data_IF_990543019283
#
_entry.id   IF_990543019283
#
_cell.length_a   1.000
_cell.length_b   1.000
_cell.length_c   1.000
_cell.angle_alpha   90.00
_cell.angle_beta   90.00
_cell.angle_gamma   90.00
#
_symmetry.space_group_name_H-M   'P 1'
#
loop_
_entity.id
_entity.type
_entity.pdbx_description
1 polymer ?
#
# COMPACT_ATOMS: atom_id res chain seq x y z
N UNK A 1 8.58 -21.27 17.70
CA UNK A 1 9.07 -21.11 16.49
C UNK A 1 8.01 -20.22 16.38
N UNK A 2 8.54 -19.20 15.51
CA UNK A 2 7.91 -17.66 15.14
C UNK A 2 6.91 -17.99 13.74
N UNK A 3 6.15 -17.67 13.32
CA UNK A 3 5.48 -17.07 12.17
C UNK A 3 5.80 -16.22 11.37
N UNK A 4 6.64 -17.16 10.28
CA UNK A 4 6.83 -15.29 9.20
C UNK A 4 5.57 -15.20 8.56
N UNK A 5 5.69 -13.46 8.19
CA UNK A 5 4.40 -12.57 7.23
C UNK A 5 5.35 -11.49 6.70
N UNK A 6 5.19 -11.46 5.16
CA UNK A 6 5.65 -10.56 4.56
C UNK A 6 4.23 -9.83 4.49
N UNK A 7 4.42 -8.00 4.78
CA UNK A 7 3.75 -7.22 4.24
C UNK A 7 4.57 -6.23 3.42
N UNK A 8 3.63 -5.81 2.02
CA UNK A 8 3.98 -4.92 1.37
C UNK A 8 3.21 -3.71 1.73
N UNK A 9 4.04 -2.88 2.37
CA UNK A 9 3.70 -1.48 2.70
C UNK A 9 3.93 -0.20 1.56
N UNK A 10 2.36 0.22 1.11
CA UNK A 10 2.58 1.41 -0.05
C UNK A 10 1.96 2.61 0.96
N UNK A 11 2.84 3.29 1.21
CA UNK A 11 2.28 4.54 1.94
C UNK A 11 1.21 5.35 1.06
N UNK A 12 1.51 5.61 -0.25
CA UNK A 12 0.93 6.34 -1.25
C UNK A 12 1.61 8.21 -0.95
N UNK A 13 0.66 8.75 -0.87
CA UNK A 13 0.85 10.33 -0.91
C UNK A 13 0.14 11.13 0.70
N UNK A 14 0.23 12.00 0.59
CA UNK A 14 0.08 12.74 1.36
C UNK A 14 0.21 12.60 2.88
N UNK A 15 -1.17 12.04 3.76
CA UNK A 15 -1.00 11.47 4.74
C UNK A 15 -0.84 10.28 5.20
N UNK A 16 -0.48 9.50 3.81
CA UNK A 16 -0.07 7.91 3.28
C UNK A 16 1.06 7.76 4.30
N UNK A 17 2.36 8.63 4.30
CA UNK A 17 3.17 8.91 5.11
C UNK A 17 3.27 8.67 6.17
N UNK A 18 2.74 9.55 6.77
CA UNK A 18 2.44 9.79 8.45
C UNK A 18 1.60 8.54 9.07
N UNK A 19 0.45 8.03 8.83
CA UNK A 19 -0.20 6.68 9.09
C UNK A 19 0.64 5.21 8.82
N UNK A 20 1.04 5.32 7.66
CA UNK A 20 2.12 4.27 7.74
C UNK A 20 3.25 4.18 8.56
N UNK A 21 3.78 5.31 9.28
CA UNK A 21 4.75 5.17 10.23
C UNK A 21 3.93 4.64 11.45
N UNK A 22 2.94 5.27 11.55
CA UNK A 22 2.26 4.69 13.26
C UNK A 22 2.01 3.01 12.86
N UNK A 23 1.98 2.84 11.52
CA UNK A 23 1.49 1.18 11.50
C UNK A 23 3.05 0.38 11.85
N UNK A 24 4.26 1.16 11.18
CA UNK A 24 5.52 0.23 11.40
C UNK A 24 5.42 0.40 12.65
N UNK A 25 5.15 1.14 13.71
CA UNK A 25 5.31 0.99 15.10
C UNK A 25 4.60 0.00 15.46
N UNK A 26 2.99 -0.29 14.89
CA UNK A 26 2.40 -1.40 15.85
C UNK A 26 3.15 -3.17 15.25
N UNK A 27 3.66 -3.09 13.88
CA UNK A 27 4.47 -4.35 13.29
C UNK A 27 5.28 -4.68 14.16
N UNK A 28 6.15 -3.26 14.88
CA UNK A 28 7.64 -3.63 15.48
C UNK A 28 6.90 -4.04 16.73
N UNK A 29 5.60 -3.65 17.50
CA UNK A 29 5.20 -3.97 18.64
C UNK A 29 5.09 -5.58 18.91
N UNK A 30 4.42 -5.95 17.89
CA UNK A 30 3.94 -7.43 17.25
C UNK A 30 5.18 -7.94 17.17
N UNK A 31 5.79 -7.82 16.60
CA UNK A 31 7.46 -8.56 16.55
C UNK A 31 7.75 -8.96 17.96
N UNK A 32 7.69 -8.08 19.00
CA UNK A 32 8.70 -8.27 19.97
C UNK A 32 7.82 -8.39 21.28
N UNK A 33 6.40 -9.04 21.21
CA UNK A 33 5.36 -9.37 22.21
C UNK A 33 4.58 -10.25 21.69
N UNK A 34 5.13 -11.10 20.23
CA UNK A 34 4.16 -12.40 19.61
C UNK A 34 5.29 -12.84 19.43
N UNK A 35 4.77 -14.44 18.93
CA UNK A 35 5.24 -15.37 18.11
C UNK A 35 5.45 -14.93 16.70
N UNK A 36 5.10 -13.67 16.37
CA UNK A 36 5.06 -13.42 14.61
C UNK A 36 6.48 -12.66 14.13
N UNK A 37 6.91 -12.88 13.09
CA UNK A 37 8.01 -12.46 12.41
C UNK A 37 7.64 -11.51 10.97
N UNK A 38 7.24 -10.43 11.37
CA UNK A 38 6.40 -9.96 10.44
C UNK A 38 7.58 -9.15 9.78
N UNK A 39 7.73 -9.38 8.12
CA UNK A 39 8.96 -8.45 7.02
C UNK A 39 7.85 -7.49 6.23
N UNK A 40 8.51 -6.24 6.37
CA UNK A 40 7.81 -5.39 5.70
C UNK A 40 8.70 -4.75 4.28
N UNK A 41 8.19 -4.45 3.62
CA UNK A 41 8.78 -4.35 2.34
C UNK A 41 7.47 -3.28 1.54
N UNK A 42 8.59 -1.96 1.85
CA UNK A 42 8.03 -0.62 1.08
C UNK A 42 8.40 -0.54 0.12
N UNK A 43 7.33 0.11 -0.86
CA UNK A 43 7.46 0.09 -2.02
C UNK A 43 6.36 1.48 -2.43
N UNK A 44 6.35 2.28 -3.95
CA UNK A 44 5.80 3.36 -4.19
C UNK A 44 4.53 2.96 -4.62
N UNK A 45 3.65 3.90 -4.71
CA UNK A 45 2.11 4.18 -5.41
C UNK A 45 1.27 5.28 -5.39
N UNK A 46 0.97 5.35 -6.47
CA UNK A 46 0.00 6.80 -7.38
C UNK A 46 0.60 8.05 -6.89
N UNK A 47 1.12 9.07 -6.50
CA UNK A 47 1.62 10.35 -7.02
C UNK A 47 2.48 9.90 -6.72
N UNK A 48 3.29 9.39 -5.63
CA UNK A 48 5.01 9.36 -5.12
C UNK A 48 5.71 8.63 -6.73
N UNK A 49 4.74 7.38 -6.57
CA UNK A 49 5.10 6.33 -7.96
C UNK A 49 5.07 7.46 -9.33
N UNK A 50 4.05 8.23 -9.16
CA UNK A 50 4.62 8.58 -10.78
C UNK A 50 5.29 9.84 -10.85
N UNK A 51 5.88 10.84 -9.92
CA UNK A 51 6.78 11.63 -10.09
C UNK A 51 8.39 10.80 -10.30
N UNK A 52 8.73 9.25 -9.91
CA UNK A 52 9.73 8.74 -9.97
C UNK A 52 9.34 8.05 -11.35
N UNK A 53 8.25 6.88 -11.47
CA UNK A 53 8.61 6.10 -12.25
C UNK A 53 7.46 6.10 -13.55
N UNK A 54 7.05 7.77 -13.77
CA UNK A 54 5.95 8.36 -14.59
C UNK A 54 4.67 7.36 -14.32
N UNK A 55 4.20 6.54 -13.64
CA UNK A 55 3.42 5.80 -13.72
C UNK A 55 2.50 5.54 -12.02
N UNK A 56 1.30 5.08 -12.09
CA UNK A 56 0.82 4.92 -10.33
C UNK A 56 1.02 3.94 -9.89
N UNK A 57 1.77 2.96 -10.64
CA UNK A 57 2.25 1.65 -10.12
C UNK A 57 2.98 1.02 -11.13
N UNK A 58 4.26 0.94 -10.74
CA UNK A 58 5.05 0.24 -11.38
C UNK A 58 4.89 -1.50 -11.89
N UNK A 59 5.55 -1.99 -12.98
CA UNK A 59 5.21 -3.50 -12.94
C UNK A 59 6.10 -4.04 -11.72
N UNK A 60 7.35 -3.21 -11.58
CA UNK A 60 8.20 -3.90 -10.66
C UNK A 60 7.99 -3.88 -9.10
N UNK A 61 7.03 -2.94 -9.21
CA UNK A 61 6.45 -2.81 -7.45
C UNK A 61 5.10 -3.97 -8.01
N UNK A 62 4.65 -4.08 -8.79
CA UNK A 62 3.70 -4.83 -9.08
C UNK A 62 4.07 -6.60 -8.40
N UNK A 63 4.94 -7.06 -8.97
CA UNK A 63 5.70 -8.34 -9.06
C UNK A 63 5.73 -7.92 -7.77
N UNK A 64 7.05 -7.29 -6.83
CA UNK A 64 7.26 -7.55 -5.47
C UNK A 64 6.04 -7.82 -4.73
N UNK A 65 5.01 -7.01 -5.10
CA UNK A 65 3.93 -6.96 -4.13
C UNK A 65 2.80 -8.19 -4.32
N UNK A 66 2.94 -9.03 -5.21
CA UNK A 66 2.38 -9.85 -5.65
C UNK A 66 3.24 -11.06 -4.67
N UNK A 67 3.92 -11.09 -4.04
CA UNK A 67 4.71 -12.22 -3.74
C UNK A 67 4.75 -11.91 -1.80
N UNK A 68 3.67 -11.14 -1.47
CA UNK A 68 3.86 -10.77 0.15
C UNK A 68 2.35 -11.88 0.63
N UNK A 69 2.41 -11.84 1.62
CA UNK A 69 0.92 -12.16 2.53
C UNK A 69 -0.09 -10.95 2.17
N UNK A 70 0.50 -9.69 2.66
CA UNK A 70 -0.40 -9.11 2.71
C UNK A 70 -0.24 -7.67 1.94
N UNK A 71 -0.86 -6.54 1.58
CA UNK A 71 -0.46 -5.26 1.50
C UNK A 71 -1.36 -4.31 1.81
N UNK A 72 -0.46 -3.58 2.92
CA UNK A 72 -1.24 -2.39 3.28
C UNK A 72 -0.72 -1.28 2.66
N UNK A 73 -2.13 -0.58 2.32
CA UNK A 73 -1.91 0.98 1.72
C UNK A 73 -2.19 1.98 2.26
N UNK A 74 -1.83 3.22 2.09
CA UNK A 74 -1.87 4.17 3.13
C UNK A 74 -3.15 5.23 2.71
N UNK A 75 -2.21 5.87 1.62
CA UNK A 75 -3.53 7.13 1.00
C UNK A 75 -2.97 7.32 -0.14
N UNK A 76 -4.13 7.60 -1.48
CA UNK A 76 -2.95 7.89 -2.94
C UNK A 76 -4.02 9.12 -2.86
N UNK A 77 -3.33 10.29 -4.29
CA UNK A 77 -3.75 11.15 -4.58
C UNK A 77 -3.39 12.77 -3.75
N UNK A 78 -3.63 13.68 -4.51
CA UNK A 78 -3.64 14.80 -3.76
C UNK A 78 -3.65 16.01 -5.21
N UNK A 79 -4.00 17.16 -4.30
CA UNK A 79 -3.69 18.34 -5.39
C UNK A 79 -2.49 18.44 -6.81
N UNK A 80 -1.74 18.18 -6.42
CA UNK A 80 -0.59 17.93 -7.12
C UNK A 80 -0.89 17.37 -8.61
N UNK A 81 -1.66 16.23 -8.55
CA UNK A 81 -1.88 15.31 -9.44
C UNK A 81 -3.35 15.56 -10.28
N UNK A 82 -4.15 16.28 -9.63
CA UNK A 82 -5.55 16.47 -9.81
C UNK A 82 -6.05 16.66 -11.58
N UNK A 83 -4.63 17.67 -11.92
CA UNK A 83 -4.74 17.92 -13.30
C UNK A 83 -4.75 16.35 -13.90
N UNK A 84 -4.25 15.95 -14.16
CA UNK A 84 -3.66 14.46 -14.70
C UNK A 84 -4.71 13.89 -15.62
N UNK A 85 -4.39 13.50 -16.67
CA UNK A 85 -5.90 12.55 -17.44
C UNK A 85 -5.56 11.42 -16.64
N UNK A 86 -6.92 11.26 -16.75
CA UNK A 86 -7.63 10.03 -15.70
C UNK A 86 -7.15 8.74 -15.68
N UNK A 87 -6.16 8.37 -16.93
CA UNK A 87 -5.59 6.84 -16.55
C UNK A 87 -4.61 7.23 -15.95
N UNK A 88 -3.55 8.39 -15.62
CA UNK A 88 -2.45 8.62 -14.84
C UNK A 88 -2.48 9.41 -13.88
N UNK A 89 -3.92 9.27 -13.30
CA UNK A 89 -4.15 9.69 -11.75
C UNK A 89 -3.57 9.01 -10.49
N UNK A 90 -3.32 8.84 -9.53
CA UNK A 90 -2.62 8.11 -8.48
C UNK A 90 -3.99 7.03 -8.02
N UNK A 91 -5.05 7.61 -7.99
CA UNK A 91 -6.10 6.31 -7.64
C UNK A 91 -6.18 5.40 -8.83
N UNK A 92 -5.71 5.50 -10.00
CA UNK A 92 -5.18 4.21 -11.06
C UNK A 92 -4.35 2.95 -10.47
N UNK A 93 -3.33 3.40 -9.14
CA UNK A 93 -2.49 2.55 -8.77
C UNK A 93 -2.94 1.30 -8.22
N UNK A 94 -3.62 2.11 -7.05
CA UNK A 94 -4.93 1.10 -6.61
C UNK A 94 -6.22 0.24 -7.02
N UNK A 95 -6.71 0.77 -8.43
CA UNK A 95 -7.58 -0.06 -9.11
C UNK A 95 -6.26 -1.13 -9.93
N UNK A 96 -5.17 -0.88 -10.47
CA UNK A 96 -4.39 -2.09 -11.23
C UNK A 96 -3.82 -2.99 -9.82
N UNK A 97 -3.75 -2.43 -8.83
CA UNK A 97 -3.86 -3.55 -7.65
C UNK A 97 -4.65 -4.87 -7.53
N UNK A 98 -5.92 -4.03 -7.12
CA UNK A 98 -6.81 -4.93 -7.20
C UNK A 98 -7.41 -5.86 -8.74
N UNK A 99 -7.24 -5.09 -9.67
CA UNK A 99 -6.78 -5.83 -10.93
C UNK A 99 -5.99 -7.39 -10.96
N UNK A 100 -5.04 -6.90 -10.69
CA UNK A 100 -3.93 -7.45 -11.20
C UNK A 100 -4.09 -8.63 -10.16
N UNK A 101 -3.92 -8.34 -9.22
CA UNK A 101 -4.02 -9.43 -7.87
C UNK A 101 -5.35 -10.33 -7.50
N UNK A 102 -6.56 -10.25 -8.44
CA UNK A 102 -7.71 -10.73 -8.49
C UNK A 102 -8.40 -10.76 -7.24
N UNK A 103 -8.36 -9.34 -7.06
CA UNK A 103 -8.92 -8.72 -5.49
C UNK A 103 -10.65 -8.84 -5.43
N UNK A 104 -11.65 -9.72 -5.71
CA UNK A 104 -12.42 -10.10 -5.81
C UNK A 104 -13.70 -9.14 -4.66
N UNK A 105 -13.21 -9.36 -3.74
CA UNK A 105 -13.97 -8.68 -2.44
C UNK A 105 -13.71 -7.39 -1.92
N UNK A 106 -14.51 -6.31 -1.58
CA UNK A 106 -14.55 -5.20 -0.84
C UNK A 106 -15.11 -5.01 0.28
N UNK A 107 -14.30 -4.48 1.54
CA UNK A 107 -15.12 -4.56 2.85
C UNK A 107 -14.93 -3.22 3.11
N UNK A 108 -16.73 -2.55 3.50
CA UNK A 108 -16.50 -1.10 3.98
C UNK A 108 -16.85 -1.19 5.44
N UNK A 109 -16.69 -1.63 6.37
CA UNK A 109 -17.62 -1.75 7.89
C UNK A 109 -17.88 -0.47 8.08
N UNK A 110 -18.96 -0.02 8.63
CA UNK A 110 -19.31 1.08 9.48
C UNK A 110 -19.89 0.69 10.38
N UNK A 111 -19.43 1.79 11.63
CA UNK A 111 -19.50 0.87 13.15
C UNK A 111 -20.57 2.25 13.33
N UNK A 112 -21.85 2.62 14.14
CA UNK A 112 -22.68 3.35 15.08
C UNK A 112 -22.45 3.29 16.07
N UNK A 113 -21.66 3.95 17.15
CA UNK A 113 -21.59 3.90 18.85
C UNK A 113 -22.69 4.69 19.08
#
# INVERSE_FOLDING_TARGET
MKTNISIALLPGDGIGQEISNESKKIFNWLNNKTNLNIEIIEDLVGGESIDKNDTPLSEKTLEKIAETDAILLGAVGGPKWEKLPFEKRPERGLLKIRKELDLFANFRPAIVF
#
